data_IF_476418883774
#
_entry.id   IF_476418883774
#
_cell.length_a   1.000
_cell.length_b   1.000
_cell.length_c   1.000
_cell.angle_alpha   90.00
_cell.angle_beta   90.00
_cell.angle_gamma   90.00
#
_symmetry.space_group_name_H-M   'P 1'
#
loop_
_entity.id
_entity.type
_entity.pdbx_description
1 polymer ?
#
# COMPACT_ATOMS: atom_id res chain seq x y z
N UNK A 1 13.78 3.37 10.57
CA UNK A 1 14.14 2.00 10.65
C UNK A 1 15.20 2.37 11.38
N UNK A 2 15.07 1.93 13.11
CA UNK A 2 16.06 2.26 14.07
C UNK A 2 16.36 1.42 14.50
N UNK A 3 17.91 1.02 14.32
CA UNK A 3 18.85 -0.31 15.06
C UNK A 3 19.57 0.04 16.21
N UNK A 4 19.99 -0.57 17.05
CA UNK A 4 21.08 0.20 17.99
C UNK A 4 22.13 0.01 17.34
N UNK A 5 22.90 0.79 18.07
CA UNK A 5 24.58 0.93 17.83
C UNK A 5 24.94 0.05 18.75
N UNK A 6 24.77 -1.10 19.71
CA UNK A 6 25.59 -2.01 20.23
C UNK A 6 24.83 -3.39 19.88
N UNK A 7 24.40 -3.38 19.08
CA UNK A 7 23.74 -4.77 18.22
C UNK A 7 24.67 -5.29 17.17
N UNK A 8 24.11 -6.57 16.89
CA UNK A 8 25.16 -7.50 16.17
C UNK A 8 25.46 -6.94 14.85
N UNK A 9 24.00 -6.38 14.24
CA UNK A 9 24.34 -5.27 13.38
C UNK A 9 25.34 -3.98 13.34
N UNK A 10 25.66 -3.74 14.37
CA UNK A 10 26.15 -2.30 14.37
C UNK A 10 27.19 -2.30 13.32
N UNK A 11 28.08 -3.12 13.36
CA UNK A 11 29.56 -3.20 12.36
C UNK A 11 29.07 -2.63 10.86
N UNK A 12 28.27 -3.64 10.55
CA UNK A 12 27.39 -3.38 8.66
C UNK A 12 27.18 -1.90 9.02
N UNK A 13 26.17 -1.29 9.54
CA UNK A 13 25.96 -0.07 10.00
C UNK A 13 27.24 0.59 9.46
N UNK A 14 28.07 0.75 10.59
CA UNK A 14 29.21 1.29 11.04
C UNK A 14 30.11 1.73 9.23
N UNK A 15 30.05 0.54 8.64
CA UNK A 15 31.16 0.46 7.26
C UNK A 15 29.97 1.33 6.79
N UNK A 16 29.13 1.88 6.73
CA UNK A 16 28.46 2.59 5.02
C UNK A 16 27.96 4.29 5.87
N UNK A 17 29.12 4.39 6.65
CA UNK A 17 28.62 6.02 7.39
C UNK A 17 29.01 6.73 6.18
N UNK A 18 28.74 8.03 6.71
CA UNK A 18 29.18 9.47 5.55
C UNK A 18 30.58 9.41 4.15
N UNK A 19 31.02 9.27 5.19
CA UNK A 19 32.56 9.12 4.72
C UNK A 19 32.78 7.94 3.65
N UNK A 20 32.15 6.70 3.99
CA UNK A 20 32.28 5.40 3.25
C UNK A 20 31.15 4.70 2.57
N UNK A 21 30.27 5.92 2.30
CA UNK A 21 29.26 5.59 1.63
C UNK A 21 29.27 5.15 0.22
N UNK A 22 28.60 4.27 0.05
CA UNK A 22 27.92 3.59 -1.36
C UNK A 22 27.01 4.12 -1.79
N UNK A 23 26.81 4.61 -3.20
CA UNK A 23 25.80 5.03 -4.00
C UNK A 23 24.44 4.27 -4.21
N UNK A 24 24.95 2.94 -4.05
CA UNK A 24 23.82 1.59 -4.33
C UNK A 24 23.16 1.66 -2.95
N UNK A 25 23.38 3.07 -1.82
CA UNK A 25 22.15 2.57 -0.56
C UNK A 25 20.87 3.67 -0.79
N UNK A 26 21.41 4.75 -1.48
CA UNK A 26 20.15 5.82 -2.21
C UNK A 26 19.05 4.27 -2.73
N UNK A 27 18.75 3.79 -2.99
CA UNK A 27 18.47 2.78 -4.17
C UNK A 27 16.96 2.09 -2.91
N UNK A 28 17.60 1.23 -1.62
CA UNK A 28 16.53 1.23 -0.39
C UNK A 28 16.13 2.44 0.47
N UNK A 29 16.57 3.65 0.45
CA UNK A 29 16.51 4.60 1.01
C UNK A 29 15.32 5.30 0.28
N UNK A 30 15.57 5.53 -1.08
CA UNK A 30 14.24 6.11 -2.04
C UNK A 30 13.22 5.22 -2.08
N UNK A 31 13.35 3.76 -2.29
CA UNK A 31 12.22 2.91 -2.18
C UNK A 31 11.76 2.95 -0.90
N UNK A 32 12.30 3.03 0.41
CA UNK A 32 11.39 3.21 1.55
C UNK A 32 10.04 4.39 1.55
N UNK A 33 10.81 5.43 0.79
CA UNK A 33 9.82 6.88 0.96
C UNK A 33 8.64 6.69 -0.38
N UNK A 34 9.03 6.39 -1.21
CA UNK A 34 8.39 6.02 -2.65
C UNK A 34 7.31 4.72 -2.28
N UNK A 35 7.50 3.60 -1.44
CA UNK A 35 6.62 2.77 -1.33
C UNK A 35 5.70 3.05 -0.19
N UNK A 36 6.01 4.13 1.13
CA UNK A 36 5.26 4.98 2.21
C UNK A 36 4.22 6.18 1.46
N UNK A 37 4.61 6.62 0.19
CA UNK A 37 4.26 7.59 -0.33
C UNK A 37 2.84 6.91 -1.49
N UNK A 38 3.51 5.89 -2.03
CA UNK A 38 2.84 4.69 -3.03
C UNK A 38 1.28 4.51 -2.01
N UNK A 39 1.62 4.38 -0.70
CA UNK A 39 0.15 3.75 0.48
C UNK A 39 -0.73 5.03 0.26
N UNK A 40 -0.14 5.94 0.31
CA UNK A 40 -1.06 7.20 0.45
C UNK A 40 -1.92 7.29 -0.32
N UNK A 41 -0.92 7.38 -1.73
CA UNK A 41 -2.23 7.50 -3.06
C UNK A 41 -2.26 5.91 -3.36
N UNK A 42 -2.48 4.44 -3.12
CA UNK A 42 -3.31 4.33 -3.75
C UNK A 42 -4.72 4.09 -2.17
N UNK A 43 -4.37 4.60 -1.52
CA UNK A 43 -5.97 4.83 -0.20
C UNK A 43 -6.47 5.98 -0.83
N UNK A 44 -5.93 6.61 -1.58
CA UNK A 44 -6.78 8.25 -1.80
C UNK A 44 -7.77 7.56 -3.02
N UNK A 45 -6.76 6.21 -4.25
CA UNK A 45 -7.26 5.61 -5.65
C UNK A 45 -8.59 4.94 -4.52
N UNK A 46 -8.17 4.16 -3.45
CA UNK A 46 -9.52 3.54 -3.37
C UNK A 46 -11.05 4.33 -2.99
N UNK A 47 -10.61 5.70 -1.71
CA UNK A 47 -11.82 6.21 -1.71
C UNK A 47 -11.87 7.42 -2.94
N UNK A 48 -11.49 7.49 -3.72
CA UNK A 48 -11.77 8.35 -4.84
C UNK A 48 -13.02 7.27 -5.70
N UNK A 49 -12.68 5.89 -5.79
CA UNK A 49 -13.37 4.69 -6.51
C UNK A 49 -14.68 5.01 -6.26
N UNK A 50 -14.64 4.46 -4.79
CA UNK A 50 -15.92 4.79 -3.98
C UNK A 50 -16.78 5.99 -4.05
N UNK A 51 -16.00 7.30 -3.68
CA UNK A 51 -16.82 8.25 -4.03
C UNK A 51 -17.62 8.54 -5.08
N UNK A 52 -16.71 8.53 -6.45
CA UNK A 52 -17.31 8.37 -7.70
C UNK A 52 -18.46 7.74 -7.78
N UNK A 53 -18.33 6.37 -7.40
CA UNK A 53 -18.87 5.51 -7.46
C UNK A 53 -20.54 5.42 -6.98
N UNK A 54 -20.43 6.00 -5.67
CA UNK A 54 -21.36 6.22 -4.21
C UNK A 54 -22.11 7.71 -5.20
N UNK A 55 -21.36 8.74 -5.48
CA UNK A 55 -21.80 9.83 -5.99
C UNK A 55 -22.91 10.04 -7.45
N UNK A 56 -22.00 9.27 -8.35
CA UNK A 56 -21.98 9.17 -9.95
C UNK A 56 -22.27 7.66 -10.29
N UNK A 57 -23.38 8.03 -11.30
CA UNK A 57 -24.02 6.70 -12.07
C UNK A 57 -22.99 6.19 -13.44
N UNK A 58 -22.35 5.12 -13.44
CA UNK A 58 -22.12 4.60 -14.25
C UNK A 58 -20.97 4.73 -14.21
N UNK A 59 -20.37 4.99 -13.18
CA UNK A 59 -18.77 5.65 -12.64
C UNK A 59 -17.83 4.05 -13.00
N UNK A 60 -18.63 3.36 -12.88
CA UNK A 60 -17.57 1.58 -13.18
C UNK A 60 -16.91 1.26 -14.08
N UNK A 61 -17.95 1.91 -15.01
CA UNK A 61 -17.14 1.59 -16.83
C UNK A 61 -16.19 2.48 -16.83
N UNK A 62 -15.93 3.80 -16.88
CA UNK A 62 -14.80 4.50 -16.30
C UNK A 62 -13.98 3.94 -15.57
N UNK A 63 -13.79 3.19 -14.35
CA UNK A 63 -12.53 2.88 -13.46
C UNK A 63 -12.37 1.79 -14.54
N UNK A 64 -12.75 0.88 -15.03
CA UNK A 64 -12.39 -0.58 -15.58
C UNK A 64 -11.72 0.00 -16.78
N UNK A 65 -11.95 1.39 -17.98
CA UNK A 65 -11.17 1.48 -18.92
C UNK A 65 -9.87 2.32 -18.14
N UNK A 66 -10.24 3.44 -17.21
CA UNK A 66 -8.70 3.93 -17.27
C UNK A 66 -8.21 3.71 -15.92
N UNK A 67 -8.55 2.60 -15.28
CA UNK A 67 -7.69 1.68 -13.77
C UNK A 67 -6.29 2.18 -14.07
N UNK A 68 -5.55 1.99 -15.51
CA UNK A 68 -4.09 1.83 -15.66
C UNK A 68 -3.53 2.99 -15.31
N UNK A 69 -4.36 4.11 -15.76
CA UNK A 69 -3.77 5.25 -15.24
C UNK A 69 -3.65 5.87 -13.63
N UNK A 70 -4.88 4.77 -12.76
CA UNK A 70 -4.61 5.10 -11.93
C UNK A 70 -3.38 4.49 -10.83
N UNK A 71 -2.99 3.38 -11.58
CA UNK A 71 -2.01 2.59 -11.50
C UNK A 71 -0.40 3.27 -11.57
N UNK A 72 -0.56 3.98 -12.53
CA UNK A 72 0.85 5.07 -13.25
C UNK A 72 1.06 5.76 -12.41
N UNK A 73 -0.40 6.76 -11.79
CA UNK A 73 -0.21 7.72 -10.89
C UNK A 73 0.23 7.36 -9.26
N UNK A 74 -0.36 6.42 -9.11
CA UNK A 74 0.40 5.62 -7.64
C UNK A 74 1.64 5.14 -7.64
N UNK A 75 2.30 5.20 -9.02
CA UNK A 75 3.78 4.50 -8.97
C UNK A 75 3.99 5.52 -9.45
N UNK A 76 4.11 6.46 -9.90
CA UNK A 76 4.89 7.63 -11.17
C UNK A 76 5.16 8.80 -9.75
N UNK A 77 4.13 8.98 -9.34
CA UNK A 77 4.02 10.34 -8.17
C UNK A 77 5.52 10.21 -7.04
N UNK A 78 4.92 9.09 -6.50
CA UNK A 78 6.19 8.81 -5.30
C UNK A 78 7.63 8.56 -5.90
N UNK A 79 7.55 8.03 -7.26
CA UNK A 79 8.92 7.56 -7.56
C UNK A 79 9.38 9.08 -8.44
N UNK A 80 8.48 10.17 -8.59
CA UNK A 80 9.31 11.20 -9.08
C UNK A 80 9.78 12.17 -8.13
N UNK A 81 8.63 12.27 -6.94
CA UNK A 81 9.27 13.27 -5.52
C UNK A 81 10.34 12.54 -4.72
N UNK A 82 11.06 10.89 -4.82
CA UNK A 82 11.77 10.95 -4.25
C UNK A 82 13.13 10.89 -4.82
N UNK A 83 12.73 11.28 -6.26
CA UNK A 83 13.99 11.08 -6.98
C UNK A 83 15.34 12.44 -6.57
N UNK A 84 15.23 13.42 -5.77
CA UNK A 84 16.22 14.25 -4.90
C UNK A 84 16.68 13.06 -4.11
N UNK A 85 16.36 12.16 -3.71
CA UNK A 85 17.20 10.74 -2.68
C UNK A 85 18.22 10.19 -3.51
N UNK A 86 17.47 9.42 -4.67
CA UNK A 86 18.35 9.17 -5.54
C UNK A 86 19.34 9.83 -6.47
N UNK A 87 19.83 11.04 -6.75
CA UNK A 87 20.31 11.93 -6.98
C UNK A 87 22.06 12.37 -6.09
N UNK A 88 20.98 11.77 -4.66
CA UNK A 88 22.01 12.21 -3.19
C UNK A 88 22.70 10.99 -2.73
N UNK A 89 23.75 10.86 -2.36
CA UNK A 89 24.55 9.88 -1.34
C UNK A 89 23.81 9.62 0.17
N UNK A 90 23.28 8.34 0.02
CA UNK A 90 22.34 8.09 1.10
C UNK A 90 23.57 7.26 2.02
N UNK A 91 23.45 7.56 3.63
CA UNK A 91 24.24 6.85 4.63
C UNK A 91 23.49 6.80 5.87
N UNK A 92 24.30 6.00 6.55
CA UNK A 92 23.72 5.59 7.68
C UNK A 92 24.26 6.57 8.53
N UNK A 93 23.73 7.46 9.88
CA UNK A 93 24.44 8.18 10.57
C UNK A 93 23.38 7.81 12.11
N UNK A 94 24.26 8.10 13.33
CA UNK A 94 24.03 7.72 14.65
C UNK A 94 23.36 8.98 15.50
N UNK A 95 22.01 8.59 16.20
CA UNK A 95 21.51 9.37 16.71
C UNK A 95 22.44 8.76 18.33
N UNK A 96 22.78 9.89 18.75
CA UNK A 96 23.76 9.74 20.08
C UNK A 96 22.77 9.71 21.17
N UNK A 97 21.72 10.35 21.22
CA UNK A 97 20.59 10.25 22.16
C UNK A 97 19.77 9.02 22.67
N UNK A 98 19.49 8.55 20.98
CA UNK A 98 18.63 7.21 20.68
C UNK A 98 19.54 5.53 20.94
N UNK A 99 20.77 6.32 20.74
CA UNK A 99 21.79 5.09 20.57
C UNK A 99 21.29 3.94 19.24
N UNK A 100 20.99 4.81 18.38
CA UNK A 100 20.04 3.91 17.31
C UNK A 100 21.07 4.61 15.56
N UNK A 101 21.07 3.86 14.67
CA UNK A 101 21.44 3.95 13.23
C UNK A 101 19.92 4.64 12.64
N UNK A 102 20.36 5.48 11.58
CA UNK A 102 18.87 6.24 10.61
C UNK A 102 19.64 6.18 9.79
N UNK A 103 18.89 6.07 8.61
CA UNK A 103 19.80 6.56 7.07
C UNK A 103 19.36 7.90 6.92
N UNK A 104 20.06 8.66 6.40
CA UNK A 104 19.93 10.04 5.77
C UNK A 104 20.51 9.97 4.38
N UNK A 105 20.32 11.40 4.23
CA UNK A 105 21.08 11.75 2.71
C UNK A 105 21.70 12.92 2.79
N UNK A 106 22.49 13.59 1.83
CA UNK A 106 23.54 14.35 1.76
C UNK A 106 22.29 15.52 1.15
N UNK A 107 21.40 15.42 0.21
CA UNK A 107 19.97 16.37 0.26
C UNK A 107 18.94 16.66 1.92
N UNK A 108 19.82 16.05 3.10
CA UNK A 108 18.94 16.34 3.94
C UNK A 108 17.79 16.24 4.37
N UNK A 109 17.28 15.41 5.30
CA UNK A 109 15.93 14.93 5.78
C UNK A 109 14.67 15.95 5.72
N UNK A 110 14.95 17.41 6.32
CA UNK A 110 14.70 18.60 6.61
C UNK A 110 14.04 18.62 4.82
N UNK A 111 15.09 18.59 4.54
CA UNK A 111 14.37 19.16 2.53
C UNK A 111 13.45 17.72 1.89
N UNK A 112 13.73 16.66 2.37
CA UNK A 112 12.74 15.55 1.84
C UNK A 112 11.48 15.29 2.56
N UNK A 113 11.07 16.01 3.75
CA UNK A 113 9.88 16.19 4.67
C UNK A 113 9.35 17.63 3.82
N UNK A 114 10.22 18.69 3.65
CA UNK A 114 9.47 19.68 2.97
C UNK A 114 8.56 19.57 1.86
N UNK A 115 9.11 18.21 1.04
CA UNK A 115 8.84 18.25 -0.17
C UNK A 115 7.75 17.51 0.03
N UNK A 116 7.67 16.42 1.02
CA UNK A 116 7.06 15.03 0.74
C UNK A 116 5.80 15.67 1.59
N UNK A 117 5.43 16.49 2.99
CA UNK A 117 4.94 16.77 3.99
C UNK A 117 3.51 17.34 3.54
N UNK A 118 3.66 18.39 2.28
CA UNK A 118 2.71 19.02 1.98
C UNK A 118 1.66 18.06 0.88
N UNK A 119 2.29 17.38 0.32
CA UNK A 119 1.74 16.43 -0.84
C UNK A 119 0.62 15.69 0.29
N UNK A 120 1.30 15.08 1.28
CA UNK A 120 0.42 14.30 2.62
C UNK A 120 -0.56 14.94 2.64
N UNK A 121 -0.46 15.90 3.57
CA UNK A 121 -1.44 16.74 3.73
C UNK A 121 -2.65 16.95 3.09
N UNK A 122 -2.13 17.24 1.34
CA UNK A 122 -3.21 17.77 0.66
C UNK A 122 -3.53 16.34 0.24
N UNK A 123 -3.29 15.08 -0.09
CA UNK A 123 -4.02 13.99 -0.12
C UNK A 123 -4.86 13.28 1.10
N UNK A 124 -4.49 13.60 2.21
CA UNK A 124 -4.58 13.52 3.45
C UNK A 124 -6.45 14.23 3.51
N UNK A 125 -6.32 15.36 3.37
CA UNK A 125 -7.20 16.33 3.19
C UNK A 125 -8.32 15.79 2.50
N UNK A 126 -8.06 15.92 1.33
CA UNK A 126 -9.10 15.04 0.19
C UNK A 126 -9.69 14.08 0.33
N UNK A 127 -8.77 13.26 1.17
CA UNK A 127 -9.47 12.06 1.84
C UNK A 127 -10.50 12.20 2.55
N UNK A 128 -10.17 13.14 3.86
CA UNK A 128 -11.30 13.45 4.89
C UNK A 128 -12.57 13.96 3.91
N UNK A 129 -12.61 14.90 3.37
CA UNK A 129 -13.53 15.27 2.19
C UNK A 129 -14.11 13.86 1.30
N UNK A 130 -13.44 13.17 0.65
CA UNK A 130 -14.57 12.25 0.00
C UNK A 130 -15.32 11.14 0.75
N UNK A 131 -14.73 10.75 2.22
CA UNK A 131 -15.12 9.53 3.03
C UNK A 131 -16.25 10.51 3.58
N UNK A 132 -16.38 12.08 3.90
CA UNK A 132 -17.45 12.27 4.55
C UNK A 132 -18.43 12.86 3.86
N UNK A 133 -18.47 13.22 2.45
CA UNK A 133 -19.40 13.17 1.13
C UNK A 133 -19.48 11.69 1.16
N UNK A 134 -18.83 11.14 0.76
CA UNK A 134 -19.34 9.29 0.60
C UNK A 134 -20.63 8.74 1.54
N UNK A 135 -20.45 8.98 3.12
CA UNK A 135 -20.89 8.50 4.42
C UNK A 135 -22.09 9.20 4.10
N UNK A 136 -22.21 10.50 3.76
CA UNK A 136 -23.55 11.47 3.83
C UNK A 136 -24.27 10.75 2.92
N UNK A 137 -24.10 10.75 1.62
CA UNK A 137 -24.81 9.82 0.43
C UNK A 137 -25.18 9.04 0.62
N UNK A 138 -24.71 7.87 1.21
CA UNK A 138 -25.06 6.75 1.41
C UNK A 138 -26.16 6.95 2.83
N UNK A 139 -26.33 7.99 3.31
CA UNK A 139 -27.48 8.17 4.54
C UNK A 139 -28.88 8.80 4.02
N UNK A 140 -28.21 10.09 2.46
CA UNK A 140 -29.13 10.38 2.24
C UNK A 140 -29.74 8.67 1.12
N UNK A 141 -29.38 7.99 0.14
CA UNK A 141 -29.91 7.04 -0.14
C UNK A 141 -30.68 5.91 0.62
N UNK A 142 -29.90 5.75 1.91
CA UNK A 142 -30.63 4.69 3.17
C UNK A 142 -32.28 5.17 3.38
N UNK A 143 -31.74 6.53 3.65
CA UNK A 143 -33.49 7.15 3.90
C UNK A 143 -34.53 7.18 2.54
N UNK A 144 -33.89 7.01 1.14
CA UNK A 144 -34.91 7.31 -0.11
C UNK A 144 -35.14 5.83 -0.15
N UNK A 145 -34.49 4.95 0.60
CA UNK A 145 -34.88 3.78 0.14
C UNK A 145 -34.70 3.18 -1.34
N UNK A 146 -33.01 3.59 -1.82
CA UNK A 146 -32.14 2.89 -2.64
C UNK A 146 -31.49 1.98 -2.11
N UNK A 147 -31.04 1.15 -2.97
CA UNK A 147 -29.70 -0.05 -2.66
C UNK A 147 -29.17 1.10 -2.14
N UNK A 148 -28.11 0.38 -0.70
CA UNK A 148 -27.20 1.27 -0.79
C UNK A 148 -26.23 0.27 -1.24
N UNK A 149 -24.67 0.76 -1.71
CA UNK A 149 -23.54 0.36 -1.92
C UNK A 149 -22.78 -0.42 -0.93
N UNK A 150 -22.38 -1.46 -0.58
CA UNK A 150 -22.19 -2.30 0.43
C UNK A 150 -21.11 -1.27 1.53
N UNK A 151 -21.62 -1.40 2.79
CA UNK A 151 -21.24 -1.10 4.23
C UNK A 151 -19.89 -1.13 4.39
N UNK A 152 -19.88 -2.53 4.18
CA UNK A 152 -18.77 -3.64 4.65
C UNK A 152 -17.02 -2.41 4.20
N UNK A 153 -17.32 -1.81 3.02
CA UNK A 153 -16.23 -1.35 2.17
C UNK A 153 -15.99 0.33 2.72
N UNK A 154 -16.99 0.59 3.07
CA UNK A 154 -17.39 1.90 4.02
C UNK A 154 -16.34 1.96 5.12
N UNK A 155 -16.60 0.75 6.30
CA UNK A 155 -15.87 0.44 7.50
C UNK A 155 -14.73 0.49 7.25
N UNK A 156 -14.29 -0.52 5.81
CA UNK A 156 -12.16 -0.75 5.71
C UNK A 156 -12.23 0.77 5.71
N UNK A 157 -12.54 1.37 4.83
CA UNK A 157 -11.76 2.85 4.44
C UNK A 157 -12.14 3.81 5.52
N UNK A 158 -12.51 3.93 6.20
CA UNK A 158 -12.80 4.64 7.78
C UNK A 158 -11.80 4.05 8.27
N UNK A 159 -11.29 3.11 8.38
CA UNK A 159 -10.14 2.22 9.32
C UNK A 159 -9.12 2.33 8.72
N UNK A 160 -8.68 2.74 7.20
CA UNK A 160 -7.51 3.21 6.70
C UNK A 160 -7.01 4.29 6.87
N UNK A 161 -8.48 5.32 6.24
CA UNK A 161 -8.13 6.75 6.80
C UNK A 161 -8.12 7.12 7.98
N UNK A 162 -8.35 6.31 9.39
CA UNK A 162 -7.85 6.47 10.21
C UNK A 162 -6.15 6.67 10.82
N UNK A 163 -5.79 5.58 10.23
CA UNK A 163 -4.36 5.45 10.49
C UNK A 163 -3.96 5.97 9.67
N UNK A 164 -4.06 6.53 8.57
CA UNK A 164 -3.46 7.70 7.10
C UNK A 164 -3.58 8.99 7.73
N UNK A 165 -4.65 9.61 8.65
CA UNK A 165 -4.57 10.36 9.41
C UNK A 165 -3.72 10.71 10.65
N UNK A 166 -3.67 9.60 11.23
CA UNK A 166 -3.06 9.63 12.09
C UNK A 166 -1.18 10.11 11.86
N UNK A 167 -0.94 8.90 11.08
CA UNK A 167 0.34 8.72 10.14
C UNK A 167 0.81 10.32 9.64
N UNK A 168 -0.16 10.77 9.13
CA UNK A 168 0.24 11.89 8.71
C UNK A 168 0.08 13.57 9.88
N UNK A 169 -0.75 13.10 10.50
CA UNK A 169 -0.35 13.97 11.75
C UNK A 169 1.40 13.48 12.08
N UNK A 170 1.21 12.74 12.26
CA UNK A 170 3.39 12.52 13.05
C UNK A 170 4.38 13.08 11.90
N UNK A 171 3.70 13.07 10.45
CA UNK A 171 4.61 13.66 9.14
C UNK A 171 4.80 14.94 9.88
N UNK A 172 3.59 15.80 9.69
CA UNK A 172 3.59 17.30 9.85
C UNK A 172 4.88 17.30 11.26
N UNK A 173 4.05 16.77 11.92
CA UNK A 173 4.59 17.29 13.57
C UNK A 173 6.73 17.06 13.07
N UNK A 174 6.55 16.21 12.59
CA UNK A 174 8.12 15.81 12.53
C UNK A 174 8.87 16.78 11.57
N UNK A 175 8.23 17.03 10.39
CA UNK A 175 8.72 18.29 9.15
C UNK A 175 8.72 19.83 10.61
N UNK A 176 7.12 19.99 11.43
CA UNK A 176 7.27 21.28 11.92
C UNK A 176 8.93 21.25 13.16
N UNK A 177 9.26 20.13 13.75
CA UNK A 177 10.23 19.82 14.62
C UNK A 177 11.62 20.36 14.07
N UNK A 178 11.91 19.89 12.33
CA UNK A 178 13.07 19.68 11.81
C UNK A 178 13.45 21.10 11.36
N UNK A 179 12.55 21.82 11.04
CA UNK A 179 12.37 23.15 10.48
C UNK A 179 12.11 24.21 11.51
N UNK A 180 11.13 24.25 12.41
CA UNK A 180 11.09 25.29 13.10
C UNK A 180 11.61 25.10 14.98
N UNK A 181 12.17 24.02 14.91
CA UNK A 181 12.85 22.97 16.41
C UNK A 181 11.54 23.95 17.94
N UNK A 182 10.35 24.15 17.47
CA UNK A 182 9.80 24.12 18.72
C UNK A 182 9.71 22.36 19.40
N UNK A 183 9.92 22.53 20.37
CA UNK A 183 10.19 21.37 21.22
C UNK A 183 11.77 20.41 21.50
N UNK A 184 12.76 21.13 20.77
CA UNK A 184 14.08 20.42 21.02
C UNK A 184 14.07 19.95 22.23
N UNK A 185 13.78 20.73 23.20
CA UNK A 185 14.36 20.72 24.78
C UNK A 185 13.36 19.17 25.28
N UNK A 186 12.03 19.18 24.35
CA UNK A 186 11.48 18.14 25.16
C UNK A 186 11.58 16.55 24.51
N UNK A 187 12.39 15.93 25.33
CA UNK A 187 12.56 14.65 24.84
C UNK A 187 11.66 13.63 24.36
N UNK A 188 11.04 13.64 25.26
CA UNK A 188 9.78 12.64 25.09
C UNK A 188 8.63 12.74 24.15
N UNK A 189 8.49 14.02 23.65
CA UNK A 189 7.32 14.14 22.21
C UNK A 189 8.00 13.48 21.41
N UNK A 190 10.08 14.19 21.48
CA UNK A 190 10.56 13.40 20.34
C UNK A 190 10.79 12.16 19.79
N UNK A 191 10.63 11.04 21.20
CA UNK A 191 10.72 9.98 21.08
C UNK A 191 9.56 9.13 20.60
N UNK A 192 8.45 9.78 21.60
CA UNK A 192 7.13 9.15 20.69
C UNK A 192 6.76 9.29 19.41
N UNK A 193 6.68 10.40 18.74
CA UNK A 193 6.97 10.71 17.26
C UNK A 193 7.95 9.82 16.16
N UNK A 194 9.13 9.21 17.03
CA UNK A 194 10.07 8.64 15.85
C UNK A 194 10.10 6.99 15.99
N UNK A 195 8.96 6.84 17.93
CA UNK A 195 8.87 5.85 17.77
C UNK A 195 7.38 5.26 17.09
N UNK A 196 6.63 5.91 17.06
CA UNK A 196 5.28 5.59 16.35
C UNK A 196 4.98 6.13 14.64
N UNK A 197 6.25 6.74 14.43
CA UNK A 197 6.31 7.00 12.77
C UNK A 197 6.22 5.13 12.21
N UNK A 198 7.18 4.90 12.33
CA UNK A 198 7.45 3.61 11.62
C UNK A 198 6.41 2.11 12.38
N UNK A 199 6.17 2.40 13.22
CA UNK A 199 4.43 1.02 13.53
C UNK A 199 3.58 1.81 12.84
N UNK A 200 2.89 3.11 12.83
CA UNK A 200 2.13 3.50 12.05
C UNK A 200 1.97 3.38 9.89
N UNK A 201 3.17 3.18 9.83
CA UNK A 201 3.41 3.15 8.44
C UNK A 201 3.28 1.71 8.21
N UNK A 202 3.52 0.68 9.29
CA UNK A 202 3.98 -0.80 9.22
C UNK A 202 2.19 -1.49 9.41
N UNK A 203 1.74 -0.50 10.55
CA UNK A 203 -0.16 -1.21 10.46
C UNK A 203 -0.72 -0.34 9.19
N UNK A 204 -0.19 1.03 8.40
CA UNK A 204 -1.11 1.11 6.81
C UNK A 204 -0.58 0.41 5.97
N UNK A 205 0.82 -0.15 6.17
CA UNK A 205 0.82 -1.48 5.26
C UNK A 205 0.23 -2.72 5.32
N UNK A 206 -0.25 -3.28 6.34
CA UNK A 206 -0.94 -4.30 6.60
C UNK A 206 -2.35 -4.36 7.07
N UNK A 207 -2.79 -3.48 7.16
CA UNK A 207 -4.07 -2.59 7.38
C UNK A 207 -5.42 -2.98 6.02
N UNK A 208 -4.70 -2.62 5.21
CA UNK A 208 -5.19 -2.74 3.24
C UNK A 208 -5.63 -4.35 3.53
N UNK A 209 -4.23 -4.94 3.33
CA UNK A 209 -4.98 -6.36 3.00
C UNK A 209 -5.76 -7.52 3.66
N UNK A 210 -5.60 -6.91 4.96
CA UNK A 210 -6.10 -7.55 5.93
C UNK A 210 -7.55 -7.35 6.28
N UNK A 211 -7.93 -6.20 5.97
CA UNK A 211 -9.20 -5.51 6.19
C UNK A 211 -9.90 -6.36 5.33
N UNK A 212 -9.65 -5.86 3.73
CA UNK A 212 -9.84 -6.67 2.50
C UNK A 212 -10.55 -8.18 2.78
N UNK A 213 -9.03 -8.93 2.89
CA UNK A 213 -9.23 -10.21 3.33
C UNK A 213 -10.04 -10.72 4.12
N UNK A 214 -10.56 -9.97 5.64
CA UNK A 214 -11.35 -10.44 6.68
C UNK A 214 -13.36 -10.15 6.46
N UNK A 215 -12.97 -9.12 5.55
CA UNK A 215 -14.55 -7.82 5.44
C UNK A 215 -15.09 -8.17 3.82
N UNK A 216 -14.10 -8.92 3.40
CA UNK A 216 -14.08 -8.85 1.88
C UNK A 216 -14.96 -10.34 1.76
N UNK A 217 -15.84 -11.39 1.70
CA UNK A 217 -16.70 -12.38 1.38
C UNK A 217 -16.01 -13.37 0.20
N UNK A 218 -16.10 -12.25 -0.97
CA UNK A 218 -15.74 -12.95 -2.28
C UNK A 218 -14.17 -13.18 -2.50
N UNK A 219 -13.11 -12.23 -1.99
CA UNK A 219 -12.00 -12.49 -1.92
C UNK A 219 -11.68 -14.03 -0.63
N UNK A 220 -12.33 -14.07 0.33
CA UNK A 220 -11.87 -14.89 1.21
C UNK A 220 -12.02 -16.11 1.00
N UNK A 221 -13.36 -16.58 0.17
CA UNK A 221 -13.95 -18.01 -0.84
C UNK A 221 -12.74 -18.13 -1.39
N UNK A 222 -12.35 -17.15 -1.95
CA UNK A 222 -11.52 -17.61 -3.45
C UNK A 222 -9.96 -17.78 -3.10
N UNK A 223 -9.51 -17.38 -2.10
CA UNK A 223 -8.23 -17.60 -1.13
C UNK A 223 -8.25 -19.60 -0.34
N UNK A 224 -9.36 -19.46 -0.20
CA UNK A 224 -9.94 -20.76 0.80
C UNK A 224 -10.03 -21.54 -0.38
N UNK A 225 -10.61 -21.31 -1.67
CA UNK A 225 -10.19 -22.35 -2.56
C UNK A 225 -9.17 -22.48 -3.21
N UNK A 226 -8.52 -21.72 -3.04
CA UNK A 226 -6.86 -21.85 -3.84
C UNK A 226 -6.08 -22.66 -2.57
N UNK A 227 -6.21 -22.46 -1.41
CA UNK A 227 -5.52 -22.94 -0.55
C UNK A 227 -6.04 -24.71 -0.60
N UNK A 228 -7.47 -24.74 -1.07
CA UNK A 228 -7.51 -26.42 -0.59
C UNK A 228 -6.96 -27.07 -2.07
N UNK A 229 -6.81 -26.23 -3.01
CA UNK A 229 -6.29 -26.85 -4.42
C UNK A 229 -4.57 -26.86 -4.19
N UNK A 230 -4.18 -26.17 -3.36
CA UNK A 230 -2.93 -27.05 -2.90
C UNK A 230 -2.53 -27.65 -2.01
N UNK A 231 -3.35 -27.98 -0.87
CA UNK A 231 -3.40 -29.41 -0.07
C UNK A 231 -4.00 -30.47 -0.60
N UNK A 232 -4.31 -30.39 -1.76
CA UNK A 232 -4.80 -32.23 -2.72
C UNK A 232 -3.46 -31.99 -3.54
N UNK A 233 -2.93 -33.31 -3.03
CA UNK A 233 -1.90 -33.81 -3.96
C UNK A 233 -2.79 -34.38 -5.31
N UNK A 234 -2.00 -33.79 -6.32
CA UNK A 234 -3.08 -34.46 -7.70
C UNK A 234 -3.26 -35.59 -7.49
N UNK A 235 -4.41 -36.63 -8.25
CA UNK A 235 -4.54 -37.86 -7.88
C UNK A 235 -3.50 -38.36 -9.37
N UNK A 236 -2.07 -39.19 -9.02
CA UNK A 236 -1.67 -39.63 -10.85
C UNK A 236 -2.97 -39.90 -11.39
N UNK A 237 -2.27 -38.78 -12.57
CA UNK A 237 -2.85 -38.93 -13.70
C UNK A 237 -2.33 -40.03 -14.77
N UNK A 238 -3.29 -41.13 -14.58
CA UNK A 238 -2.85 -42.70 -14.99
C UNK A 238 -3.63 -42.01 -16.77
N UNK A 239 -2.71 -42.05 -17.36
CA UNK A 239 -2.87 -41.42 -19.56
C UNK A 239 -3.41 -42.28 -19.45
N UNK A 240 -4.75 -42.37 -20.23
CA UNK A 240 -5.07 -43.78 -21.08
C UNK A 240 -4.03 -43.54 -22.25
N UNK A 241 -3.46 -45.00 -22.50
CA UNK A 241 -2.50 -45.29 -24.06
C UNK A 241 -3.55 -45.29 -25.05
N UNK A 242 -3.16 -44.73 -26.09
CA UNK A 242 -3.77 -44.40 -27.13
C UNK A 242 -3.98 -45.42 -28.30
N UNK A 243 -5.61 -45.82 -28.58
CA UNK A 243 -5.71 -47.13 -29.57
C UNK A 243 -5.42 -46.72 -30.63
N UNK A 244 -4.37 -46.49 -31.24
CA UNK A 244 -4.43 -46.62 -33.01
C UNK A 244 -4.44 -47.51 -33.51
N UNK A 245 -5.90 -47.54 -34.31
CA UNK A 245 -6.09 -48.48 -35.46
C UNK A 245 -5.57 -50.01 -36.38
N UNK A 246 -6.68 -50.72 -36.29
CA UNK A 246 -6.81 -51.55 -37.88
C UNK A 246 -7.94 -52.04 -38.27
N UNK A 247 -7.99 -51.51 -39.34
CA UNK A 247 -9.35 -52.44 -40.16
C UNK A 247 -10.43 -53.34 -40.02
N UNK A 248 -11.41 -53.48 -40.60
CA UNK A 248 -11.51 -54.36 -41.31
C UNK A 248 -13.51 -55.42 -41.57
N UNK A 249 -14.00 -54.26 -42.38
CA UNK A 249 -15.31 -55.14 -43.45
C UNK A 249 -16.03 -55.32 -42.46
N UNK A 250 -17.56 -55.21 -43.40
CA UNK A 250 -18.42 -56.16 -43.54
C UNK A 250 -20.39 -54.98 -43.13
N UNK A 251 -20.57 -54.75 -44.40
CA UNK A 251 -21.83 -55.17 -45.22
C UNK A 251 -22.68 -55.03 -43.61
N UNK A 252 -24.39 -54.62 -44.08
CA UNK A 252 -24.78 -53.73 -45.03
C UNK A 252 -26.29 -53.38 -44.67
N UNK A 253 -26.57 -52.63 -45.22
CA UNK A 253 -28.05 -52.48 -45.53
C UNK A 253 -29.10 -52.38 -44.90
N UNK A 254 -29.86 -51.55 -44.75
CA UNK A 254 -31.58 -51.07 -44.43
C UNK A 254 -32.11 -51.16 -43.19
N UNK A 255 -33.02 -50.23 -42.74
CA UNK A 255 -34.16 -49.55 -43.40
C UNK A 255 -34.56 -48.70 -42.30
N UNK A 256 -35.14 -47.23 -42.67
CA UNK A 256 -36.61 -46.53 -41.99
C UNK A 256 -37.17 -47.09 -41.30
N UNK A 257 -37.52 -46.88 -40.01
CA UNK A 257 -39.01 -45.68 -40.03
C UNK A 257 -39.14 -46.19 -38.71
N UNK A 258 -39.35 -45.09 -37.57
CA UNK A 258 -40.50 -44.90 -36.43
C UNK A 258 -39.53 -44.77 -35.21
#
# INVERSE_FOLDING_TARGET
MFTKTTGFLAPFFLQFTKEHSQKWLCIPHALHFAFAYGQYNFNFGVCLNRWTIIKFNNFETRWKAYFWVFIVVTIGIPAALVVPILLNTSYYSQNEYWNTFYIDSTFGRKNIYMILTPYLAVVTGVNIYMNISSYRKMIELAKSGFSVPDKRFLVISFYVFTVDMFLTTLSVANCTILNFQPFTDNLTVLSWIAFCTPFASDVLTFCSPLLTFTMCHSVSVTASKMKRRNMVPAPDEVYPVPAVMSQTIGVSIFRENK
#
